data_IF_510039752573
#
_entry.id   IF_510039752573
#
_cell.length_a   1.000
_cell.length_b   1.000
_cell.length_c   1.000
_cell.angle_alpha   90.00
_cell.angle_beta   90.00
_cell.angle_gamma   90.00
#
_symmetry.space_group_name_H-M   'P 1'
#
loop_
_entity.id
_entity.type
_entity.pdbx_description
1 polymer ?
#
# COMPACT_ATOMS: atom_id res chain seq x y z
N UNK A 1 3.60 6.27 10.77
CA UNK A 1 2.73 5.48 11.05
C UNK A 1 3.10 4.15 11.89
N UNK A 2 4.50 3.68 11.39
CA UNK A 2 4.80 2.89 12.31
C UNK A 2 5.66 3.32 13.47
N UNK A 3 5.59 4.32 13.70
CA UNK A 3 6.49 4.93 15.41
C UNK A 3 5.51 5.29 15.66
N UNK A 4 4.24 5.28 15.19
CA UNK A 4 2.60 5.42 16.21
C UNK A 4 2.69 4.37 17.20
N UNK A 5 2.11 3.32 15.98
CA UNK A 5 2.33 2.03 16.61
C UNK A 5 3.57 1.34 17.91
N UNK A 6 4.96 1.67 17.43
CA UNK A 6 5.57 1.31 18.40
C UNK A 6 5.78 2.09 19.88
N UNK A 7 5.19 3.38 19.78
CA UNK A 7 5.15 4.35 20.97
C UNK A 7 3.77 3.53 21.84
N UNK A 8 2.88 3.27 20.66
CA UNK A 8 1.90 2.74 21.58
C UNK A 8 2.02 1.12 22.17
N UNK A 9 2.49 0.36 21.63
CA UNK A 9 3.07 -1.00 21.83
C UNK A 9 3.95 -0.83 23.27
N UNK A 10 4.66 0.28 23.33
CA UNK A 10 5.41 0.61 24.27
C UNK A 10 4.99 0.92 25.43
N UNK A 11 3.80 1.34 25.64
CA UNK A 11 2.87 1.83 26.90
C UNK A 11 1.72 1.13 27.21
N UNK A 12 1.37 0.17 26.06
CA UNK A 12 0.04 -0.56 26.69
C UNK A 12 0.82 -2.35 27.60
N UNK A 13 0.59 -2.36 28.70
CA UNK A 13 0.52 -3.30 29.51
C UNK A 13 -0.47 -4.49 29.26
N UNK A 14 -1.64 -4.63 28.87
CA UNK A 14 -2.61 -5.69 28.95
C UNK A 14 -3.36 -5.65 27.77
N UNK A 15 -3.89 -4.67 26.98
CA UNK A 15 -5.28 -4.44 26.07
C UNK A 15 -5.01 -4.42 24.55
N UNK A 16 -4.55 -5.31 23.95
CA UNK A 16 -4.51 -4.56 22.10
C UNK A 16 -5.79 -3.68 21.96
N UNK A 17 -5.90 -2.77 21.37
CA UNK A 17 -6.57 -1.76 21.16
C UNK A 17 -6.48 -1.12 19.86
N UNK A 18 -7.32 -1.87 18.78
CA UNK A 18 -7.33 -1.26 17.52
C UNK A 18 -6.92 -0.18 16.92
N UNK A 19 -5.54 0.32 16.47
CA UNK A 19 -5.61 1.70 15.88
C UNK A 19 -5.70 2.42 15.06
N UNK A 20 -6.43 3.38 14.67
CA UNK A 20 -7.19 4.00 13.58
C UNK A 20 -6.58 4.99 12.92
N UNK A 21 -6.66 5.40 11.61
CA UNK A 21 -6.15 6.49 11.13
C UNK A 21 -7.35 7.08 10.20
N UNK A 22 -7.32 8.65 10.45
CA UNK A 22 -8.94 9.47 10.02
C UNK A 22 -8.07 10.46 9.03
N UNK A 23 -8.56 11.07 8.18
CA UNK A 23 -8.06 12.29 7.21
C UNK A 23 -8.85 13.51 7.34
N UNK A 24 -7.59 14.91 7.35
CA UNK A 24 -7.68 16.27 8.31
C UNK A 24 -8.66 16.57 6.97
N UNK A 25 -9.67 17.21 8.01
CA UNK A 25 -11.11 18.05 6.97
C UNK A 25 -11.96 17.14 6.70
N UNK A 26 -11.50 15.31 6.84
CA UNK A 26 -12.91 14.72 6.73
C UNK A 26 -13.27 13.72 8.09
N UNK A 27 -12.73 14.06 9.15
CA UNK A 27 -12.77 13.36 9.79
C UNK A 27 -14.18 12.90 10.17
N UNK A 28 -14.56 11.86 11.01
CA UNK A 28 -15.72 11.24 11.26
C UNK A 28 -16.55 11.78 12.70
N UNK A 29 -17.99 12.27 12.50
CA UNK A 29 -18.41 12.68 13.78
C UNK A 29 -17.90 12.38 15.48
N UNK A 30 -17.83 10.40 14.93
CA UNK A 30 -17.30 9.94 16.21
C UNK A 30 -16.16 10.39 16.67
N UNK A 31 -15.22 10.62 15.59
CA UNK A 31 -13.96 11.59 16.25
C UNK A 31 -13.85 13.14 16.77
N UNK A 32 -14.90 13.99 15.85
CA UNK A 32 -14.29 15.40 16.24
C UNK A 32 -15.24 15.86 17.27
N UNK A 33 -16.37 14.36 18.11
CA UNK A 33 -17.12 15.01 19.29
C UNK A 33 -16.12 14.77 20.15
N UNK A 34 -15.02 13.89 20.18
CA UNK A 34 -14.42 13.88 21.48
C UNK A 34 -13.54 14.54 21.79
N UNK A 35 -13.48 16.04 21.45
CA UNK A 35 -12.95 17.09 21.33
C UNK A 35 -13.63 18.33 21.49
N UNK A 36 -13.60 19.02 22.73
CA UNK A 36 -14.36 20.50 23.69
C UNK A 36 -14.40 21.12 22.15
N UNK A 37 -13.34 21.37 21.51
CA UNK A 37 -13.47 22.33 20.28
C UNK A 37 -12.76 22.00 19.22
N UNK A 38 -13.95 22.14 18.11
CA UNK A 38 -13.44 21.64 16.99
C UNK A 38 -13.74 22.64 15.61
N UNK A 39 -12.51 22.90 14.91
CA UNK A 39 -12.88 23.77 13.60
C UNK A 39 -13.01 23.14 12.44
N UNK A 40 -13.86 23.04 11.85
CA UNK A 40 -13.62 22.43 10.14
C UNK A 40 -12.54 23.15 9.07
N UNK A 41 -12.06 22.17 8.73
CA UNK A 41 -11.09 22.88 7.33
C UNK A 41 -11.30 22.25 6.32
N UNK A 42 -12.27 23.03 5.77
CA UNK A 42 -12.47 22.81 3.79
C UNK A 42 -11.59 22.84 3.45
N UNK A 43 -10.56 24.06 3.13
CA UNK A 43 -9.26 24.16 2.63
C UNK A 43 -8.59 22.76 2.35
N UNK A 44 -8.52 21.60 3.51
CA UNK A 44 -7.54 20.31 4.04
C UNK A 44 -8.37 19.55 3.16
N UNK A 45 -9.65 19.45 3.31
CA UNK A 45 -11.12 18.72 2.70
C UNK A 45 -11.04 18.40 1.42
N UNK A 46 -10.82 19.46 0.52
CA UNK A 46 -11.02 19.30 -0.89
C UNK A 46 -9.38 19.26 -1.51
N UNK A 47 -8.55 19.23 -0.49
CA UNK A 47 -6.98 18.65 -1.03
C UNK A 47 -7.14 16.89 -1.06
N UNK A 48 -7.59 16.65 0.29
CA UNK A 48 -7.89 15.00 0.18
C UNK A 48 -8.78 14.39 -0.33
N UNK A 49 -10.01 14.93 -0.50
CA UNK A 49 -11.09 14.40 -1.74
C UNK A 49 -10.49 14.01 -3.39
N UNK A 50 -9.93 15.16 -4.03
CA UNK A 50 -8.96 15.47 -4.86
C UNK A 50 -8.06 14.01 -4.81
N UNK A 51 -7.58 13.70 -3.76
CA UNK A 51 -6.58 12.40 -3.47
C UNK A 51 -7.44 11.25 -3.45
N UNK A 52 -8.38 11.49 -3.15
CA UNK A 52 -9.62 10.04 -3.49
C UNK A 52 -9.64 9.66 -2.36
N UNK A 53 -9.69 10.12 -1.44
CA UNK A 53 -10.06 10.15 0.50
C UNK A 53 -11.66 10.32 0.58
N UNK A 54 -11.96 9.28 1.31
CA UNK A 54 -13.68 9.68 2.04
C UNK A 54 -14.21 10.22 3.10
N UNK A 55 -14.94 10.94 2.83
CA UNK A 55 -15.30 11.95 3.99
C UNK A 55 -16.08 10.81 5.13
N UNK A 56 -15.29 11.01 6.68
CA UNK A 56 -15.52 9.93 7.45
C UNK A 56 -15.17 8.30 7.28
N UNK A 57 -13.90 8.35 6.49
CA UNK A 57 -13.54 7.20 6.12
C UNK A 57 -12.43 6.89 7.45
N UNK A 58 -12.81 5.91 8.40
CA UNK A 58 -11.76 5.39 9.02
C UNK A 58 -10.77 4.22 8.96
N UNK A 59 -9.24 4.17 8.40
CA UNK A 59 -8.74 3.43 7.93
C UNK A 59 -7.94 2.59 9.61
N UNK A 60 -7.60 1.17 9.65
CA UNK A 60 -6.63 0.32 10.77
C UNK A 60 -5.57 0.93 10.54
N UNK A 61 -4.44 1.49 11.46
CA UNK A 61 -3.39 1.95 11.12
C UNK A 61 -1.99 0.55 10.35
N UNK A 62 -2.65 -0.89 10.83
CA UNK A 62 -1.92 -2.01 10.50
C UNK A 62 -2.09 -1.98 8.43
N UNK A 63 -3.81 -2.11 8.31
CA UNK A 63 -3.63 -2.09 6.67
C UNK A 63 -3.39 -1.04 6.14
N UNK A 64 -3.17 0.11 6.68
CA UNK A 64 -2.71 1.53 6.03
C UNK A 64 -1.21 1.56 6.14
N UNK A 65 -0.64 0.98 6.98
CA UNK A 65 0.92 0.61 6.91
C UNK A 65 1.10 -0.48 5.82
N UNK A 66 0.38 -2.09 5.73
CA UNK A 66 0.25 -3.11 4.86
C UNK A 66 0.22 -2.48 3.34
N UNK A 67 -0.53 -1.32 3.26
CA UNK A 67 -0.32 -0.78 2.04
C UNK A 67 0.59 0.09 1.46
N UNK A 68 1.05 0.94 2.50
CA UNK A 68 2.20 1.70 2.27
C UNK A 68 3.42 1.26 2.18
N UNK A 69 3.99 -0.47 3.01
CA UNK A 69 4.77 -1.32 3.04
C UNK A 69 4.94 -2.13 1.94
N UNK A 70 3.68 -2.40 1.12
CA UNK A 70 3.52 -3.25 0.29
C UNK A 70 4.29 -3.07 -0.93
N UNK A 71 5.88 -4.43 -1.00
CA UNK A 71 6.39 -4.52 -2.18
C UNK A 71 6.31 -5.27 -2.85
N UNK A 72 5.25 -6.55 -2.63
CA UNK A 72 4.86 -7.38 -2.95
C UNK A 72 3.42 -7.20 -3.84
N UNK A 73 3.16 -7.62 -5.10
CA UNK A 73 1.47 -8.16 -5.37
C UNK A 73 1.24 -9.12 -6.08
N UNK A 74 0.07 -9.37 -5.83
CA UNK A 74 -0.34 -10.35 -6.67
C UNK A 74 -0.19 -10.83 -8.05
N UNK A 75 0.13 -11.88 -9.12
CA UNK A 75 0.03 -11.58 -10.00
C UNK A 75 -0.85 -11.22 -10.77
N UNK A 76 -2.24 -12.03 -10.69
CA UNK A 76 -3.55 -11.44 -11.20
C UNK A 76 -4.08 -10.01 -11.39
N UNK A 77 -2.92 -8.83 -10.03
CA UNK A 77 -2.99 -7.69 -9.68
C UNK A 77 -2.47 -7.05 -10.66
N UNK A 78 -0.76 -7.68 -11.12
CA UNK A 78 0.03 -6.87 -11.99
C UNK A 78 -0.57 -7.32 -13.61
N UNK A 79 -1.07 -8.47 -14.02
CA UNK A 79 -1.32 -8.39 -15.39
C UNK A 79 -2.75 -7.85 -15.65
N UNK A 80 -3.83 -6.97 -14.64
CA UNK A 80 -4.49 -6.60 -14.93
C UNK A 80 -4.19 -4.70 -15.27
N UNK A 81 -4.87 -3.90 -16.01
CA UNK A 81 -5.10 -2.64 -16.33
C UNK A 81 -6.07 -1.89 -15.78
N UNK A 82 -6.07 -0.85 -14.84
CA UNK A 82 -4.89 -0.09 -14.87
C UNK A 82 -3.75 -0.64 -13.71
N UNK A 83 -2.64 -0.42 -13.41
CA UNK A 83 -1.91 -1.08 -12.74
C UNK A 83 -2.44 -0.34 -11.58
N UNK A 84 -1.69 -0.81 -10.01
CA UNK A 84 -1.60 -0.22 -8.90
C UNK A 84 -0.55 0.92 -8.48
N UNK A 85 -1.05 2.39 -7.54
CA UNK A 85 -0.82 3.34 -7.58
C UNK A 85 0.99 2.79 -7.36
N UNK A 86 2.02 3.42 -7.50
CA UNK A 86 3.61 3.18 -7.38
C UNK A 86 4.15 2.20 -7.72
N UNK A 87 3.21 1.02 -8.73
CA UNK A 87 3.66 0.17 -9.76
C UNK A 87 4.74 0.57 -11.02
N UNK A 88 5.85 0.00 -11.03
CA UNK A 88 6.53 0.28 -12.02
C UNK A 88 6.12 -0.44 -13.64
N UNK A 89 5.78 -0.56 -14.52
CA UNK A 89 5.27 -1.02 -15.69
C UNK A 89 6.21 -1.99 -16.39
N UNK A 90 7.37 -0.85 -16.55
CA UNK A 90 8.62 -1.43 -16.67
C UNK A 90 9.29 -2.99 -15.98
N UNK A 91 9.15 -2.79 -14.51
CA UNK A 91 9.53 -3.75 -13.94
C UNK A 91 8.94 -4.61 -13.08
N UNK A 92 7.62 -4.84 -13.69
CA UNK A 92 6.77 -5.69 -12.46
C UNK A 92 7.45 -6.72 -12.24
N UNK A 93 8.39 -7.36 -12.50
CA UNK A 93 9.28 -8.36 -11.88
C UNK A 93 10.02 -8.35 -10.87
N UNK A 94 9.91 -7.25 -9.91
CA UNK A 94 10.21 -6.53 -8.58
C UNK A 94 9.26 -6.80 -7.94
N UNK A 95 8.16 -6.51 -7.80
CA UNK A 95 6.55 -6.78 -7.24
C UNK A 95 6.45 -8.35 -6.96
N UNK A 96 6.75 -9.05 -7.45
CA UNK A 96 5.94 -10.50 -7.42
C UNK A 96 6.71 -11.10 -5.81
N UNK A 97 6.11 -11.64 -5.39
CA UNK A 97 6.57 -12.97 -4.20
C UNK A 97 7.99 -13.41 -4.80
N UNK A 98 9.06 -14.07 -3.95
CA UNK A 98 9.83 -15.32 -4.58
C UNK A 98 9.30 -16.48 -4.96
N UNK A 99 7.79 -16.92 -4.76
CA UNK A 99 7.73 -17.96 -4.73
C UNK A 99 6.22 -18.07 -6.19
N UNK A 100 6.00 -16.86 -6.21
CA UNK A 100 5.26 -16.77 -7.79
C UNK A 100 6.31 -15.77 -8.52
N UNK A 101 7.25 -15.40 -8.49
CA UNK A 101 8.36 -15.50 -9.15
C UNK A 101 8.67 -16.84 -9.95
N UNK A 102 8.86 -17.31 -9.00
CA UNK A 102 9.37 -19.07 -9.57
C UNK A 102 8.41 -20.19 -9.85
N UNK A 103 7.36 -19.40 -9.71
CA UNK A 103 6.19 -20.63 -10.88
C UNK A 103 6.13 -19.91 -11.75
N UNK A 104 6.32 -18.68 -12.37
CA UNK A 104 5.97 -18.12 -13.17
C UNK A 104 7.02 -17.95 -14.42
N UNK A 105 8.09 -18.08 -13.83
CA UNK A 105 9.38 -17.39 -14.51
C UNK A 105 10.32 -19.12 -14.70
N UNK A 106 10.16 -20.08 -13.65
CA UNK A 106 10.56 -21.24 -13.41
C UNK A 106 12.01 -21.16 -12.97
N UNK A 107 12.35 -20.27 -12.88
CA UNK A 107 13.95 -19.65 -12.48
C UNK A 107 13.77 -18.89 -11.01
N UNK A 108 14.86 -18.61 -10.74
CA UNK A 108 14.74 -17.43 -9.25
C UNK A 108 15.13 -15.99 -9.61
N UNK A 109 14.91 -14.72 -9.02
CA UNK A 109 15.30 -13.47 -9.22
C UNK A 109 16.58 -13.41 -9.44
N UNK A 110 17.45 -13.88 -8.71
CA UNK A 110 18.90 -13.48 -8.79
C UNK A 110 19.24 -14.37 -10.11
N UNK A 111 18.74 -15.56 -10.65
CA UNK A 111 19.29 -16.08 -12.31
C UNK A 111 19.00 -15.09 -12.95
N UNK A 112 17.39 -14.98 -12.92
CA UNK A 112 16.76 -13.99 -13.88
C UNK A 112 17.58 -12.54 -14.02
N UNK A 113 17.98 -12.03 -12.96
CA UNK A 113 18.84 -11.00 -13.14
C UNK A 113 20.50 -10.79 -13.45
N UNK A 114 20.97 -12.30 -13.69
CA UNK A 114 22.51 -12.39 -14.72
C UNK A 114 22.09 -12.55 -16.12
N UNK A 115 20.74 -12.83 -16.55
CA UNK A 115 20.48 -12.51 -17.85
C UNK A 115 20.67 -11.35 -18.67
N UNK A 116 20.93 -11.30 -19.77
CA UNK A 116 21.27 -9.86 -20.60
C UNK A 116 19.98 -9.67 -20.71
N UNK A 117 19.76 -7.97 -20.44
CA UNK A 117 18.55 -7.11 -20.91
C UNK A 117 17.01 -7.93 -21.99
N UNK A 118 17.76 -8.23 -23.21
CA UNK A 118 16.85 -8.69 -24.03
C UNK A 118 16.46 -9.66 -24.17
N UNK A 119 17.03 -10.98 -22.83
CA UNK A 119 16.51 -12.30 -22.54
C UNK A 119 15.22 -11.98 -21.28
N UNK A 120 15.95 -11.12 -20.43
CA UNK A 120 14.64 -10.38 -19.54
C UNK A 120 13.50 -10.03 -20.48
N UNK A 121 13.83 -8.86 -20.76
CA UNK A 121 12.50 -8.28 -21.71
C UNK A 121 11.77 -9.69 -22.65
N UNK A 122 12.35 -10.60 -23.18
CA UNK A 122 11.50 -11.85 -23.93
C UNK A 122 10.85 -12.28 -23.43
N UNK A 123 11.38 -12.80 -22.16
CA UNK A 123 10.55 -13.66 -20.95
C UNK A 123 9.35 -12.70 -19.98
N UNK A 124 9.90 -11.57 -19.91
CA UNK A 124 8.64 -10.27 -19.55
C UNK A 124 7.31 -10.86 -20.07
N UNK A 125 7.22 -10.61 -21.58
CA UNK A 125 6.73 -10.50 -22.98
C UNK A 125 5.95 -11.90 -22.78
N UNK A 126 6.73 -13.33 -23.10
CA UNK A 126 6.07 -14.23 -22.67
C UNK A 126 4.95 -14.40 -21.24
N UNK A 127 5.46 -13.86 -20.75
CA UNK A 127 4.56 -13.77 -19.15
C UNK A 127 3.44 -12.56 -19.38
N UNK A 128 3.42 -11.65 -20.35
CA UNK A 128 2.52 -10.79 -20.07
C UNK A 128 2.80 -9.48 -18.75
N UNK A 129 3.95 -9.67 -18.70
CA UNK A 129 4.85 -8.83 -17.28
C UNK A 129 5.47 -7.48 -18.59
N UNK A 130 4.80 -7.14 -19.15
CA UNK A 130 5.36 -5.79 -20.41
C UNK A 130 4.25 -4.26 -19.97
#
# INVERSE_FOLDING_TARGET
MQTAIDYWNEKQTHLSVAIYSVWAGLEPLSFTNLFSTWCDRDDIAVLNMKTGKKAGEIISVENELAQLTRTTYPLAQLLQRPLPEGVDPRQLEIYLSPEEFTELLAMTPADFQKLPTWKQAAIKKDKGLF
#
